data_IF_168142936953
#
_entry.id   IF_168142936953
#
_cell.length_a   1.000
_cell.length_b   1.000
_cell.length_c   1.000
_cell.angle_alpha   90.00
_cell.angle_beta   90.00
_cell.angle_gamma   90.00
#
_symmetry.space_group_name_H-M   'P 1'
#
loop_
_entity.id
_entity.type
_entity.pdbx_description
1 polymer ?
#
# COMPACT_ATOMS: atom_id res chain seq x y z
N UNK A 1 25.40 1.75 -8.69
CA UNK A 1 24.54 2.15 -8.15
C UNK A 1 23.27 2.36 -8.77
N UNK A 2 21.88 2.85 -9.08
CA UNK A 2 20.94 3.03 -10.15
C UNK A 2 20.75 1.27 -10.55
N UNK A 3 19.57 0.67 -9.80
CA UNK A 3 18.52 -0.28 -10.32
C UNK A 3 17.94 0.81 -11.58
N UNK A 4 17.35 0.05 -12.81
CA UNK A 4 16.79 0.80 -13.76
C UNK A 4 15.43 0.90 -13.21
N UNK A 5 14.63 2.09 -13.14
CA UNK A 5 13.50 1.97 -12.89
C UNK A 5 12.74 0.93 -13.82
N UNK A 6 11.19 0.21 -12.77
CA UNK A 6 10.98 -0.63 -13.59
C UNK A 6 10.06 0.02 -14.53
N UNK A 7 9.81 -0.33 -15.30
CA UNK A 7 8.74 0.43 -16.41
C UNK A 7 7.28 1.09 -16.30
N UNK A 8 7.06 0.61 -14.76
CA UNK A 8 5.47 1.30 -14.02
C UNK A 8 6.58 2.25 -13.17
N UNK A 9 7.40 2.32 -13.04
CA UNK A 9 8.18 3.96 -12.41
C UNK A 9 8.05 4.69 -13.12
N UNK A 10 8.28 5.11 -14.41
CA UNK A 10 8.10 5.92 -15.61
C UNK A 10 6.50 6.61 -15.45
N UNK A 11 7.27 7.93 -15.34
CA UNK A 11 6.06 8.63 -14.86
C UNK A 11 5.60 8.99 -13.70
N UNK A 12 6.16 7.89 -12.48
CA UNK A 12 5.41 8.03 -11.37
C UNK A 12 5.07 8.93 -10.00
N UNK A 13 6.38 9.63 -10.57
CA UNK A 13 6.82 11.09 -10.38
C UNK A 13 5.81 12.03 -10.22
N UNK A 14 5.63 12.10 -12.01
CA UNK A 14 4.23 13.24 -12.06
C UNK A 14 3.29 12.73 -12.21
N UNK A 15 2.69 11.49 -12.24
CA UNK A 15 1.46 11.03 -11.66
C UNK A 15 1.04 11.73 -10.22
N UNK A 16 2.11 11.24 -9.49
CA UNK A 16 2.14 11.22 -7.99
C UNK A 16 2.27 12.96 -7.52
N UNK A 17 2.53 13.87 -8.44
CA UNK A 17 2.02 15.27 -8.45
C UNK A 17 1.23 15.80 -8.32
N UNK A 18 -0.02 15.31 -9.55
CA UNK A 18 -1.38 15.80 -9.77
C UNK A 18 -2.00 14.84 -9.00
N UNK A 19 -2.07 13.85 -8.02
CA UNK A 19 -2.60 12.33 -6.99
C UNK A 19 -2.71 13.08 -5.98
N UNK A 20 -1.65 13.53 -5.03
CA UNK A 20 -1.21 13.57 -4.08
C UNK A 20 -1.59 14.89 -3.75
N UNK A 21 -3.05 15.52 -2.76
CA UNK A 21 -3.13 16.28 -2.02
C UNK A 21 -5.08 16.86 -2.58
N UNK A 22 -5.34 16.55 -4.24
CA UNK A 22 -6.27 16.75 -4.54
C UNK A 22 -7.32 15.50 -3.98
N UNK A 23 -7.89 16.02 -2.78
CA UNK A 23 -9.37 15.27 -2.17
C UNK A 23 -10.41 16.14 -1.92
N UNK A 24 -10.57 16.88 -2.85
CA UNK A 24 -12.10 18.09 -2.91
C UNK A 24 -13.14 17.02 -2.91
N UNK A 25 -13.92 17.27 -1.61
CA UNK A 25 -15.15 16.57 -1.54
C UNK A 25 -14.90 15.53 -1.21
N UNK A 26 -13.65 15.04 -0.65
CA UNK A 26 -13.44 13.15 0.57
C UNK A 26 -12.50 14.02 1.45
N UNK A 27 -13.20 13.10 3.11
CA UNK A 27 -12.16 13.62 3.58
C UNK A 27 -11.68 12.53 4.00
N UNK A 28 -10.21 12.21 3.83
CA UNK A 28 -9.26 11.04 3.54
C UNK A 28 -8.67 10.90 5.07
N UNK A 29 -8.54 10.00 6.40
CA UNK A 29 -7.91 9.61 7.13
C UNK A 29 -7.00 8.52 6.87
N UNK A 30 -5.79 8.84 7.05
CA UNK A 30 -4.72 8.10 6.91
C UNK A 30 -4.11 7.19 8.63
N UNK A 31 -3.82 6.09 8.88
CA UNK A 31 -3.10 6.33 9.93
C UNK A 31 -2.11 4.65 9.61
N UNK A 32 -1.15 5.40 9.53
CA UNK A 32 0.39 4.04 9.33
C UNK A 32 1.07 4.29 10.48
N UNK A 33 1.15 2.44 11.02
CA UNK A 33 1.67 2.26 12.21
C UNK A 33 2.47 1.40 12.02
N UNK A 34 3.76 1.66 12.53
CA UNK A 34 5.07 0.87 11.93
C UNK A 34 4.98 0.19 13.23
N UNK A 35 5.14 -1.26 13.39
CA UNK A 35 5.58 -2.11 14.67
C UNK A 35 7.68 -2.07 14.73
N UNK A 36 8.08 -2.08 15.96
CA UNK A 36 9.50 -2.69 15.81
C UNK A 36 9.30 -3.83 15.23
N UNK A 37 8.54 -4.67 15.48
CA UNK A 37 8.22 -6.31 15.14
C UNK A 37 8.36 -6.45 13.35
N UNK A 38 8.34 -5.11 12.68
CA UNK A 38 8.77 -5.53 11.25
C UNK A 38 7.22 -5.20 10.28
N UNK A 39 6.04 -5.51 11.16
CA UNK A 39 4.78 -5.21 11.02
C UNK A 39 4.23 -4.08 10.85
N UNK A 40 3.81 -3.82 9.59
CA UNK A 40 3.68 -2.44 8.75
C UNK A 40 2.07 -2.53 8.73
N UNK A 41 1.20 -1.78 9.61
CA UNK A 41 -0.34 -1.54 9.29
C UNK A 41 -0.78 -0.02 8.69
N UNK A 42 -1.24 -0.09 7.58
CA UNK A 42 -1.78 1.14 7.13
C UNK A 42 -3.06 1.06 7.26
N UNK A 43 -4.40 1.92 7.61
CA UNK A 43 -5.62 2.01 7.96
C UNK A 43 -5.97 3.56 7.17
N UNK A 44 -6.66 3.25 6.13
CA UNK A 44 -7.57 4.62 5.38
C UNK A 44 -8.31 4.18 5.83
N UNK A 45 -8.96 5.73 6.03
CA UNK A 45 -10.73 6.00 5.84
C UNK A 45 -10.90 7.17 4.61
N UNK A 46 -11.85 6.68 4.26
CA UNK A 46 -12.22 7.96 3.14
C UNK A 46 -13.76 7.66 3.12
N UNK A 47 -14.35 9.32 3.50
CA UNK A 47 -15.66 9.75 3.31
C UNK A 47 -15.68 10.79 2.74
N UNK A 48 -16.82 10.58 1.53
CA UNK A 48 -17.19 11.55 0.33
C UNK A 48 -18.05 12.30 0.90
N UNK A 49 -18.30 13.49 0.29
CA UNK A 49 -18.98 14.38 1.34
C UNK A 49 -20.18 15.07 -0.07
N UNK A 50 -20.02 14.18 -1.29
CA UNK A 50 -20.87 14.70 -2.12
C UNK A 50 -21.84 13.77 -2.30
N UNK A 51 -21.35 12.33 -1.96
CA UNK A 51 -22.30 11.57 -2.01
C UNK A 51 -22.65 10.44 -0.87
N UNK A 52 -22.05 11.38 0.03
CA UNK A 52 -22.14 10.53 1.52
C UNK A 52 -21.61 9.00 2.06
N UNK A 53 -21.08 8.68 1.40
CA UNK A 53 -20.57 7.49 1.38
C UNK A 53 -18.79 7.37 2.00
N UNK A 54 -19.01 6.42 2.84
CA UNK A 54 -17.56 6.16 3.98
C UNK A 54 -17.03 4.85 3.02
N UNK A 55 -15.74 4.84 2.88
CA UNK A 55 -14.69 3.17 2.52
C UNK A 55 -13.61 3.58 2.92
N UNK A 56 -13.72 2.35 4.03
CA UNK A 56 -12.63 2.25 4.71
C UNK A 56 -11.41 1.27 3.96
N UNK A 57 -10.45 0.93 4.33
CA UNK A 57 -9.21 0.58 3.55
C UNK A 57 -8.25 -0.13 4.78
N UNK A 58 -8.13 -1.43 4.93
CA UNK A 58 -6.62 -1.95 5.92
C UNK A 58 -5.89 -2.45 5.27
N UNK A 59 -4.90 -2.18 5.54
CA UNK A 59 -3.60 -2.73 4.53
C UNK A 59 -2.47 -3.52 5.71
N UNK A 60 -2.15 -4.58 5.79
CA UNK A 60 -1.27 -5.34 6.95
C UNK A 60 -0.14 -5.91 6.08
N UNK A 61 0.93 -5.09 6.30
CA UNK A 61 2.08 -5.63 5.64
C UNK A 61 3.30 -6.50 6.61
N UNK A 62 3.55 -7.79 6.43
CA UNK A 62 4.25 -8.36 7.44
C UNK A 62 5.31 -8.45 6.20
N UNK A 63 6.77 -7.78 7.15
CA UNK A 63 7.98 -8.21 6.43
C UNK A 63 8.71 -9.14 6.94
N UNK A 64 9.34 -10.36 6.63
CA UNK A 64 10.18 -10.97 7.27
C UNK A 64 11.28 -10.89 6.72
N UNK A 65 12.22 -10.37 7.15
CA UNK A 65 13.60 -9.42 6.18
C UNK A 65 14.49 -10.93 6.48
N UNK A 66 14.15 -11.62 7.30
CA UNK A 66 15.43 -12.81 7.43
C UNK A 66 15.11 -13.64 6.10
N UNK A 67 13.58 -14.00 5.45
CA UNK A 67 13.27 -15.13 4.66
C UNK A 67 13.50 -14.25 3.22
N UNK A 68 13.61 -12.93 3.44
CA UNK A 68 13.57 -12.12 1.84
C UNK A 68 11.99 -12.07 1.76
N UNK A 69 10.97 -12.21 2.99
CA UNK A 69 9.41 -12.68 2.60
C UNK A 69 8.44 -11.34 3.05
N UNK A 70 7.60 -11.07 2.00
CA UNK A 70 6.99 -10.04 2.52
C UNK A 70 5.09 -10.55 1.99
N UNK A 71 4.33 -10.55 3.07
CA UNK A 71 3.19 -10.46 3.06
C UNK A 71 2.35 -9.49 2.79
N UNK A 72 1.23 -9.06 2.01
CA UNK A 72 0.55 -7.89 1.78
C UNK A 72 -0.95 -8.79 2.42
N UNK A 73 -1.28 -7.70 2.93
CA UNK A 73 -2.95 -8.28 2.95
C UNK A 73 -3.81 -7.00 3.33
N UNK A 74 -4.60 -7.22 2.14
CA UNK A 74 -5.44 -5.47 1.80
C UNK A 74 -6.93 -6.37 2.03
N UNK A 75 -7.76 -5.40 2.82
CA UNK A 75 -9.16 -5.96 3.29
C UNK A 75 -9.64 -4.49 3.09
N UNK A 76 -11.20 -4.40 2.68
CA UNK A 76 -11.83 -3.27 2.41
C UNK A 76 -13.37 -3.45 2.62
N UNK A 77 -14.02 -2.02 3.34
CA UNK A 77 -15.24 -2.35 3.65
C UNK A 77 -16.39 -2.85 2.52
N UNK A 78 -16.00 -2.89 1.37
CA UNK A 78 -16.91 -3.52 0.19
C UNK A 78 -16.32 -5.29 -0.04
N UNK A 79 -15.82 -5.87 1.23
CA UNK A 79 -15.77 -7.61 1.34
C UNK A 79 -14.60 -7.89 1.11
N UNK A 80 -13.67 -7.13 0.19
CA UNK A 80 -13.10 -7.80 -0.86
C UNK A 80 -11.61 -7.87 0.42
N UNK A 81 -11.06 -9.00 0.33
CA UNK A 81 -9.81 -9.50 0.63
C UNK A 81 -8.64 -10.12 -0.34
N UNK A 82 -7.67 -9.02 -0.50
CA UNK A 82 -6.64 -9.40 -1.23
C UNK A 82 -5.25 -9.73 -0.44
N UNK A 83 -4.77 -10.88 -0.33
CA UNK A 83 -3.48 -11.34 0.02
C UNK A 83 -2.22 -11.49 -1.44
N UNK A 84 -1.20 -10.57 -0.92
CA UNK A 84 -0.11 -10.58 -1.72
C UNK A 84 0.73 -10.89 -1.11
N UNK A 85 1.85 -12.18 -1.76
CA UNK A 85 3.00 -12.71 -1.21
C UNK A 85 4.11 -12.60 -1.80
N UNK A 86 4.74 -12.01 -1.41
CA UNK A 86 6.26 -11.33 -2.31
C UNK A 86 7.03 -11.99 -1.51
N UNK A 87 7.89 -12.75 -2.15
CA UNK A 87 9.41 -13.56 -1.93
C UNK A 87 10.26 -12.65 -3.05
N UNK A 88 11.37 -12.00 -2.15
CA UNK A 88 12.59 -11.99 -3.06
C UNK A 88 13.87 -12.17 -2.80
N UNK A 89 14.37 -12.60 -3.13
CA UNK A 89 16.09 -13.28 -3.20
C UNK A 89 15.87 -14.82 -3.16
N UNK A 90 14.70 -15.90 -3.52
CA UNK A 90 14.57 -17.00 -3.13
C UNK A 90 15.29 -18.08 -4.55
N UNK A 91 16.30 -17.43 -5.00
CA UNK A 91 16.49 -17.99 -6.56
C UNK A 91 18.14 -17.75 -6.97
N UNK A 92 18.47 -18.42 -6.26
CA UNK A 92 20.10 -18.93 -6.76
C UNK A 92 19.69 -20.06 -7.80
N UNK A 93 19.32 -19.10 -8.72
CA UNK A 93 19.58 -20.41 -10.15
C UNK A 93 21.25 -20.80 -10.35
N UNK A 94 22.01 -21.47 -10.34
CA UNK A 94 23.09 -22.36 -10.68
C UNK A 94 23.76 -21.85 -12.54
#
# INVERSE_FOLDING_TARGET
MAVPPSYSDLGKAAKDIFSKGYGFGVVKLDLKTKSQSGVEFNTSGSSNTDTGKASGNLETKYKMKELGLSVNQKWNTDNTLATEVTVEDQVEWE
#
